data_IF_201036584369
#
_entry.id   IF_201036584369
#
_cell.length_a   1.000
_cell.length_b   1.000
_cell.length_c   1.000
_cell.angle_alpha   90.00
_cell.angle_beta   90.00
_cell.angle_gamma   90.00
#
_symmetry.space_group_name_H-M   'P 1'
#
loop_
_entity.id
_entity.type
_entity.pdbx_description
1 polymer ?
#
# COMPACT_ATOMS: atom_id res chain seq x y z
N UNK A 1 28.76 -12.54 0.39
CA UNK A 1 28.36 -11.00 0.16
C UNK A 1 27.09 -10.86 -0.07
N UNK A 2 26.20 -10.54 0.35
CA UNK A 2 24.85 -10.05 0.10
C UNK A 2 25.11 -8.70 -0.74
N UNK A 3 24.39 -8.89 -1.88
CA UNK A 3 24.91 -7.99 -3.23
C UNK A 3 23.55 -6.30 -2.79
N UNK A 4 24.34 -5.46 -3.06
CA UNK A 4 23.61 -4.30 -2.90
C UNK A 4 22.43 -4.06 -3.98
N UNK A 5 20.60 -4.22 -3.90
CA UNK A 5 19.72 -4.36 -4.56
C UNK A 5 19.39 -2.79 -4.87
N UNK A 6 20.06 -2.34 -5.98
CA UNK A 6 19.83 -0.87 -6.23
C UNK A 6 17.98 -0.30 -6.52
N UNK A 7 17.38 0.12 -5.70
CA UNK A 7 15.99 0.82 -5.71
C UNK A 7 15.95 1.79 -6.53
N UNK A 8 15.70 1.71 -7.57
CA UNK A 8 15.38 2.58 -8.62
C UNK A 8 14.17 3.36 -8.16
N UNK A 9 14.47 4.81 -8.28
CA UNK A 9 13.67 5.74 -7.81
C UNK A 9 12.29 5.63 -7.86
N UNK A 10 10.98 5.30 -7.07
CA UNK A 10 9.60 5.42 -7.22
C UNK A 10 9.09 6.47 -7.73
N UNK A 11 8.69 7.08 -8.23
CA UNK A 11 8.62 8.20 -8.38
C UNK A 11 7.02 8.32 -8.57
N UNK A 12 6.90 8.92 -6.98
CA UNK A 12 5.86 9.31 -6.27
C UNK A 12 4.85 10.25 -7.31
N UNK A 13 3.66 9.76 -8.44
CA UNK A 13 3.17 10.92 -9.00
C UNK A 13 2.02 11.07 -8.01
N UNK A 14 1.50 12.91 -7.43
CA UNK A 14 0.66 13.33 -7.13
C UNK A 14 -0.75 13.46 -8.32
N UNK A 15 -1.32 12.68 -7.65
CA UNK A 15 -3.05 12.49 -8.56
C UNK A 15 -3.52 13.53 -8.25
N UNK A 16 -3.65 14.55 -8.99
CA UNK A 16 -5.10 16.25 -8.51
C UNK A 16 -6.56 15.87 -8.57
N UNK A 17 -6.71 15.53 -7.03
CA UNK A 17 -8.20 15.47 -6.50
C UNK A 17 -8.01 16.30 -5.22
N UNK A 18 -8.76 16.68 -4.92
CA UNK A 18 -8.80 17.77 -3.32
C UNK A 18 -7.81 18.25 -2.91
N UNK A 19 -7.52 19.76 -2.50
CA UNK A 19 -6.53 19.20 -1.40
C UNK A 19 -6.36 18.55 0.03
N UNK A 20 -7.63 18.47 0.44
CA UNK A 20 -7.67 17.30 1.67
C UNK A 20 -7.27 16.24 1.30
N UNK A 21 -7.30 15.03 0.12
CA UNK A 21 -7.03 13.80 -0.08
C UNK A 21 -5.65 14.15 -0.39
N UNK A 22 -4.67 13.72 0.35
CA UNK A 22 -3.09 13.77 -0.03
C UNK A 22 -2.99 12.10 -0.55
N UNK A 23 -3.19 11.85 -1.93
CA UNK A 23 -2.99 10.62 -2.61
C UNK A 23 -1.69 9.87 -2.68
N UNK A 24 -1.36 8.46 -2.60
CA UNK A 24 0.39 8.22 -2.39
C UNK A 24 0.15 7.40 -3.80
N UNK A 25 0.27 7.94 -4.88
CA UNK A 25 0.11 7.32 -6.59
C UNK A 25 1.12 6.71 -6.99
N UNK A 26 1.68 5.63 -6.10
CA UNK A 26 2.84 4.66 -6.54
C UNK A 26 2.51 4.07 -8.01
N UNK A 27 2.99 4.65 -8.59
CA UNK A 27 2.51 4.05 -10.12
C UNK A 27 4.15 3.82 -10.15
N UNK A 28 4.07 2.03 -10.51
CA UNK A 28 5.61 1.29 -10.68
C UNK A 28 5.78 1.54 -12.21
N UNK A 29 6.92 2.72 -11.99
CA UNK A 29 7.82 2.19 -13.86
C UNK A 29 8.50 1.23 -14.49
N UNK A 30 9.22 0.50 -13.05
CA UNK A 30 9.80 -0.74 -13.26
C UNK A 30 9.01 -1.84 -13.67
N UNK A 31 7.50 -1.77 -13.97
CA UNK A 31 7.34 -2.85 -14.88
C UNK A 31 7.17 -2.73 -16.72
N UNK A 32 7.54 -1.47 -16.95
CA UNK A 32 7.54 -1.28 -18.22
C UNK A 32 8.49 -2.04 -19.17
N UNK A 33 9.65 -2.74 -18.64
CA UNK A 33 10.86 -3.43 -19.35
C UNK A 33 10.12 -5.07 -19.32
N UNK A 34 9.29 -4.99 -18.87
CA UNK A 34 8.81 -6.64 -19.00
C UNK A 34 6.95 -6.75 -19.28
N UNK A 35 6.94 -6.37 -20.22
CA UNK A 35 5.25 -6.46 -20.51
C UNK A 35 4.44 -6.35 -20.02
N UNK A 36 4.06 -6.38 -19.08
CA UNK A 36 2.98 -6.39 -18.33
C UNK A 36 2.85 -5.46 -17.04
N UNK A 37 2.59 -4.33 -17.55
CA UNK A 37 2.09 -3.31 -16.65
C UNK A 37 1.04 -3.20 -15.54
N UNK A 38 1.78 -3.43 -13.92
CA UNK A 38 1.25 -3.84 -12.65
C UNK A 38 0.44 -2.08 -12.59
N UNK A 39 -0.97 -1.97 -12.61
CA UNK A 39 -1.14 -0.41 -12.28
C UNK A 39 -1.65 -1.11 -10.90
N UNK A 40 -0.86 0.13 -9.81
CA UNK A 40 -1.32 -0.15 -8.34
C UNK A 40 -1.79 1.36 -7.92
N UNK A 41 -2.59 1.71 -7.29
CA UNK A 41 -2.89 3.10 -6.71
C UNK A 41 -3.06 2.64 -5.06
N UNK A 42 -2.15 3.78 -4.74
CA UNK A 42 -2.22 3.43 -3.50
C UNK A 42 -3.15 4.39 -2.87
N UNK A 43 -3.84 4.91 -1.88
CA UNK A 43 -4.58 6.55 -1.51
C UNK A 43 -4.24 6.03 0.39
N UNK A 44 -4.02 7.58 1.20
CA UNK A 44 -3.48 7.62 2.43
C UNK A 44 -3.08 8.64 2.52
N UNK A 45 -3.59 9.20 3.17
CA UNK A 45 -2.94 10.44 4.06
C UNK A 45 -2.01 10.50 4.86
N UNK A 46 -1.10 11.36 5.11
CA UNK A 46 -0.07 11.56 6.67
C UNK A 46 -0.31 11.48 7.50
N UNK A 47 -1.77 11.79 8.01
CA UNK A 47 -2.47 11.37 9.00
C UNK A 47 -2.41 10.14 9.44
N UNK A 48 -2.93 8.94 8.22
CA UNK A 48 -3.48 7.72 8.30
C UNK A 48 -1.56 6.95 8.08
N UNK A 49 -1.01 7.25 7.90
CA UNK A 49 0.32 6.99 8.24
C UNK A 49 0.90 7.07 9.35
N UNK A 50 0.53 7.99 10.16
CA UNK A 50 0.88 8.28 11.56
C UNK A 50 0.20 7.59 12.51
N UNK A 51 -1.34 7.22 11.69
CA UNK A 51 -1.90 6.44 12.66
C UNK A 51 -1.76 5.04 12.72
N UNK A 52 -1.34 4.21 11.50
CA UNK A 52 -0.49 3.21 11.31
C UNK A 52 0.69 2.96 11.92
N UNK A 53 1.55 3.92 11.85
CA UNK A 53 2.83 4.15 13.11
C UNK A 53 2.36 3.96 14.74
N UNK A 54 1.41 4.82 14.75
CA UNK A 54 1.45 4.22 16.23
C UNK A 54 0.58 3.33 17.15
N UNK A 55 -0.08 2.77 15.46
CA UNK A 55 -0.89 1.21 16.32
C UNK A 55 0.17 0.10 15.86
N UNK A 56 0.05 -0.68 16.77
CA UNK A 56 1.09 -2.01 16.89
C UNK A 56 0.24 -3.14 16.39
N UNK A 57 -1.13 -3.23 15.89
CA UNK A 57 -1.88 -4.24 15.51
C UNK A 57 -2.72 -3.52 13.91
N UNK A 58 -2.50 -4.49 13.07
CA UNK A 58 -3.07 -3.96 11.64
C UNK A 58 -3.79 -5.12 11.41
N UNK A 59 -4.72 -4.88 10.41
CA UNK A 59 -5.72 -5.61 9.55
C UNK A 59 -5.38 -5.51 8.47
N UNK A 60 -5.57 -6.38 7.62
CA UNK A 60 -5.90 -6.32 6.27
C UNK A 60 -7.01 -7.21 5.56
N UNK A 61 -7.36 -6.79 4.44
CA UNK A 61 -8.21 -7.43 3.81
C UNK A 61 -8.36 -7.23 2.32
N UNK A 62 -8.37 -8.09 1.43
CA UNK A 62 -8.64 -8.02 0.22
C UNK A 62 -10.33 -8.45 -0.28
N UNK A 63 -11.13 -7.34 -0.97
CA UNK A 63 -12.39 -7.41 -1.73
C UNK A 63 -11.98 -7.53 -3.07
N UNK A 64 -12.04 -8.67 -3.81
CA UNK A 64 -12.10 -8.79 -4.74
C UNK A 64 -13.10 -8.49 -6.09
N UNK A 65 -14.75 -8.56 -5.34
CA UNK A 65 -15.47 -8.74 -6.33
C UNK A 65 -16.55 -7.60 -6.36
N UNK A 66 -16.11 -6.77 -6.13
CA UNK A 66 -16.75 -4.97 -5.70
C UNK A 66 -15.74 -3.58 -6.54
N UNK A 67 -14.90 -4.24 -7.75
CA UNK A 67 -13.71 -3.43 -8.03
C UNK A 67 -14.44 -2.70 -9.47
N UNK A 68 -13.53 -1.65 -10.08
CA UNK A 68 -14.06 -1.07 -11.39
C UNK A 68 -13.78 -2.35 -12.42
N UNK A 69 -13.96 -2.64 -14.03
CA UNK A 69 -13.06 -3.88 -14.81
C UNK A 69 -11.96 -3.52 -15.04
N UNK A 70 -11.46 -2.21 -14.68
CA UNK A 70 -10.29 -2.35 -14.94
C UNK A 70 -9.09 -3.24 -13.84
N UNK A 71 -9.43 -3.27 -12.45
CA UNK A 71 -9.30 -3.68 -11.28
C UNK A 71 -9.35 -5.08 -11.08
N UNK A 72 -8.58 -5.63 -10.30
CA UNK A 72 -8.85 -7.63 -9.73
C UNK A 72 -9.40 -7.42 -8.26
N UNK A 73 -8.62 -6.37 -7.23
CA UNK A 73 -8.99 -6.60 -6.47
C UNK A 73 -8.92 -4.74 -5.29
N UNK A 74 -9.57 -4.54 -4.24
CA UNK A 74 -9.51 -3.31 -3.42
C UNK A 74 -8.80 -3.94 -1.83
N UNK A 75 -7.31 -3.94 -1.80
CA UNK A 75 -6.78 -4.36 -0.87
C UNK A 75 -6.45 -3.10 0.23
N UNK A 76 -7.34 -2.88 1.72
CA UNK A 76 -7.24 -2.39 2.33
C UNK A 76 -6.32 -2.52 3.67
N UNK A 77 -5.79 -1.80 4.13
CA UNK A 77 -4.52 -1.61 5.20
C UNK A 77 -5.76 -0.71 6.61
N UNK A 78 -6.15 -2.03 7.82
CA UNK A 78 -6.69 -0.89 8.69
C UNK A 78 -5.44 -0.93 10.15
N UNK A 79 -5.92 0.33 10.39
CA UNK A 79 -5.16 0.19 12.29
C UNK A 79 -6.54 0.10 12.92
N UNK A 80 -5.75 -0.91 14.18
CA UNK A 80 -6.68 -1.44 15.10
C UNK A 80 -6.78 -0.49 16.35
N UNK A 81 -7.96 0.79 16.45
CA UNK A 81 -8.18 1.73 17.36
C UNK A 81 -9.25 1.59 18.36
N UNK A 82 -8.94 1.29 19.37
CA UNK A 82 -9.79 1.02 20.81
C UNK A 82 -10.89 -0.15 20.72
N UNK A 83 -10.31 -0.56 20.18
CA UNK A 83 -11.37 -2.39 19.37
C UNK A 83 -12.18 -1.84 18.10
N UNK A 84 -11.51 -1.22 17.61
CA UNK A 84 -12.37 -1.08 15.88
C UNK A 84 -11.35 -0.92 14.90
N UNK A 85 -11.59 -1.60 13.38
CA UNK A 85 -10.86 -1.84 12.60
C UNK A 85 -11.44 0.10 12.32
N UNK A 86 -10.23 0.53 11.59
CA UNK A 86 -9.97 1.72 11.18
C UNK A 86 -9.56 1.72 9.89
N UNK A 87 -10.13 2.09 8.27
CA UNK A 87 -9.06 1.69 7.28
C UNK A 87 -8.09 3.27 7.27
N UNK A 88 -7.16 2.94 7.06
CA UNK A 88 -5.46 3.66 7.02
C UNK A 88 -5.19 3.81 5.34
N UNK A 89 -5.33 2.87 4.91
CA UNK A 89 -4.72 2.91 3.49
C UNK A 89 -5.65 1.81 2.76
N UNK A 90 -5.78 2.57 1.25
CA UNK A 90 -6.76 1.54 0.68
C UNK A 90 -5.52 1.27 -0.91
N UNK A 91 -6.22 0.27 -1.47
CA UNK A 91 -5.06 0.14 -2.72
C UNK A 91 -5.87 -0.57 -4.62
N UNK A 92 -5.59 -0.09 -5.19
CA UNK A 92 -6.83 -0.45 -6.04
C UNK A 92 -5.66 -1.07 -7.20
N UNK A 93 -5.25 -2.56 -6.96
CA UNK A 93 -4.65 -3.51 -7.63
C UNK A 93 -5.62 -3.71 -9.30
N UNK A 94 -4.49 -3.95 -10.45
CA UNK A 94 -4.71 -4.90 -11.26
C UNK A 94 -4.05 -6.24 -10.75
N UNK A 95 -3.68 -6.87 -10.18
CA UNK A 95 -3.14 -8.10 -9.40
C UNK A 95 -3.35 -8.61 -8.15
N UNK A 96 -3.19 -9.70 -7.96
CA UNK A 96 -2.58 -10.54 -6.53
C UNK A 96 -1.77 -11.17 -5.91
N UNK A 97 -0.60 -11.39 -6.18
CA UNK A 97 0.64 -12.22 -6.20
C UNK A 97 1.48 -11.07 -5.32
N UNK A 98 2.21 -11.71 -4.76
CA UNK A 98 2.98 -11.44 -3.76
C UNK A 98 3.77 -10.16 -3.94
N UNK A 99 4.75 -9.95 -5.44
CA UNK A 99 4.91 -8.79 -6.46
C UNK A 99 4.12 -7.67 -5.84
N UNK A 100 2.82 -7.79 -6.33
CA UNK A 100 1.48 -6.49 -5.65
C UNK A 100 1.98 -6.23 -4.47
N UNK A 101 1.94 -6.84 -3.36
CA UNK A 101 1.44 -6.77 -1.94
C UNK A 101 3.26 -6.37 -1.84
N UNK A 102 4.17 -6.57 -1.71
CA UNK A 102 5.66 -6.17 -1.91
C UNK A 102 5.69 -5.04 -2.17
N UNK A 103 5.29 -4.18 -3.78
CA UNK A 103 4.87 -2.82 -3.68
C UNK A 103 4.25 -2.16 -3.37
N UNK A 104 2.94 -2.77 -2.59
CA UNK A 104 2.31 -1.32 -1.85
C UNK A 104 3.21 -1.91 -0.14
N UNK A 105 3.80 -2.63 0.16
CA UNK A 105 4.77 -2.29 1.58
C UNK A 105 5.50 -1.61 1.25
N UNK A 106 6.23 -1.49 0.13
CA UNK A 106 7.32 0.05 -0.19
C UNK A 106 7.11 1.12 -0.22
N UNK A 107 5.96 0.95 -1.24
CA UNK A 107 5.41 2.72 -1.33
C UNK A 107 4.73 3.05 -0.15
N UNK A 108 4.27 2.37 1.31
CA UNK A 108 3.95 2.53 2.25
C UNK A 108 5.60 2.78 3.10
N UNK A 109 6.33 1.87 3.02
CA UNK A 109 7.78 2.18 4.04
C UNK A 109 8.21 3.87 3.59
N UNK A 110 8.27 3.98 1.96
CA UNK A 110 8.50 5.18 1.64
C UNK A 110 8.34 6.75 2.15
N UNK A 111 6.79 6.17 2.30
CA UNK A 111 6.44 7.22 2.40
C UNK A 111 5.98 7.73 3.95
N UNK A 112 6.33 6.47 4.57
CA UNK A 112 6.33 6.90 6.43
C UNK A 112 7.82 7.32 6.58
N UNK A 113 9.31 6.90 5.75
CA UNK A 113 10.49 7.83 5.58
C UNK A 113 10.21 9.01 5.45
N UNK A 114 9.44 9.94 4.39
CA UNK A 114 9.26 10.66 4.07
C UNK A 114 8.68 11.50 5.26
N UNK A 115 7.62 10.97 6.01
CA UNK A 115 6.82 11.59 6.95
C UNK A 115 7.88 11.38 8.15
N UNK A 116 9.16 11.05 8.39
CA UNK A 116 9.18 10.53 9.70
C UNK A 116 9.17 9.92 10.65
N UNK A 117 8.16 8.87 10.18
CA UNK A 117 7.62 7.92 11.06
C UNK A 117 8.15 6.09 10.82
N UNK A 118 8.24 5.59 12.09
CA UNK A 118 8.55 4.26 11.83
C UNK A 118 7.22 3.57 11.87
N UNK A 119 7.08 2.39 11.18
CA UNK A 119 6.01 1.86 10.48
C UNK A 119 6.88 0.22 11.26
N UNK A 120 6.07 0.15 12.46
CA UNK A 120 6.56 -1.42 13.37
C UNK A 120 5.31 -1.79 13.80
N UNK A 121 4.32 -2.70 13.26
CA UNK A 121 3.62 -3.29 13.50
C UNK A 121 4.00 -4.45 14.36
N UNK A 122 3.00 -5.29 15.80
CA UNK A 122 3.83 -6.15 16.45
C UNK A 122 2.53 -7.50 15.62
N UNK A 123 1.37 -6.97 15.41
CA UNK A 123 0.62 -8.09 14.40
C UNK A 123 0.28 -7.75 13.46
N UNK A 124 -0.24 -8.28 12.58
CA UNK A 124 -0.73 -8.50 11.22
C UNK A 124 -1.95 -9.67 11.60
N UNK A 125 -3.78 -8.95 11.10
CA UNK A 125 -4.63 -9.93 11.31
C UNK A 125 -5.02 -9.57 9.93
N UNK A 126 -4.73 -10.72 9.16
CA UNK A 126 -5.58 -10.98 7.55
C UNK A 126 -6.33 -12.14 7.46
N UNK A 127 -6.94 -12.21 6.23
CA UNK A 127 -7.84 -13.38 6.22
C UNK A 127 -6.25 -14.26 5.13
N UNK A 128 -6.63 -15.75 4.89
CA UNK A 128 -5.78 -16.63 4.44
C UNK A 128 -5.64 -16.23 2.94
N UNK A 129 -4.58 -16.06 2.28
CA UNK A 129 -4.79 -15.39 0.55
C UNK A 129 -3.20 -16.13 0.21
N UNK A 130 -2.67 -16.59 -0.71
CA UNK A 130 -1.69 -17.85 -0.63
C UNK A 130 -0.47 -16.32 -0.96
N UNK A 131 -0.66 -15.18 -1.18
CA UNK A 131 0.42 -14.25 -2.04
C UNK A 131 0.48 -13.01 -0.40
N UNK A 132 -0.37 -13.84 0.54
CA UNK A 132 0.20 -12.14 1.14
C UNK A 132 0.47 -12.91 3.12
#
# INVERSE_FOLDING_TARGET
MPQTVNYGELTMKRVELDPLVQIVAAVCPLCMKAGESKHILVIATGSNIRLLAAMRTWGMDGTFKVVPQWYQQLFTIYAFVAGKLVPAVYCLCTGKDIGTYGFIFQALINKAAVLRVNLHPETIICDFEIAL
#
